data_IF_712619166178
#
_entry.id   IF_712619166178
#
_cell.length_a   1.000
_cell.length_b   1.000
_cell.length_c   1.000
_cell.angle_alpha   90.00
_cell.angle_beta   90.00
_cell.angle_gamma   90.00
#
_symmetry.space_group_name_H-M   'P 1'
#
loop_
_entity.id
_entity.type
_entity.pdbx_description
1 polymer ?
#
# COMPACT_ATOMS: atom_id res chain seq x y z
N UNK A 1 7.25 -40.93 -23.68
CA UNK A 1 7.04 -39.22 -24.11
C UNK A 1 6.30 -38.49 -23.20
N UNK A 2 5.23 -38.60 -23.05
CA UNK A 2 4.23 -37.70 -21.79
C UNK A 2 4.65 -37.89 -20.58
N UNK A 3 4.76 -39.31 -20.07
CA UNK A 3 5.37 -39.09 -18.71
C UNK A 3 6.56 -38.26 -18.44
N UNK A 4 7.39 -37.70 -19.12
CA UNK A 4 8.25 -37.04 -18.87
C UNK A 4 8.06 -35.86 -18.93
N UNK A 5 6.88 -35.21 -20.08
CA UNK A 5 6.48 -33.84 -20.08
C UNK A 5 5.94 -32.97 -19.80
N UNK A 6 5.30 -33.92 -18.65
CA UNK A 6 4.18 -32.95 -17.49
C UNK A 6 4.75 -32.83 -16.26
N UNK A 7 6.10 -33.49 -15.80
CA UNK A 7 6.39 -33.10 -15.08
C UNK A 7 7.38 -31.99 -15.03
N UNK A 8 8.07 -31.56 -16.33
CA UNK A 8 8.70 -30.79 -16.74
C UNK A 8 7.49 -29.16 -16.75
N UNK A 9 6.76 -29.75 -17.54
CA UNK A 9 5.77 -28.73 -17.69
C UNK A 9 5.14 -28.10 -16.39
N UNK A 10 4.87 -28.96 -15.33
CA UNK A 10 4.44 -28.70 -13.82
C UNK A 10 5.55 -27.82 -13.59
N UNK A 11 6.93 -28.35 -13.76
CA UNK A 11 7.79 -27.26 -13.46
C UNK A 11 7.94 -26.21 -13.77
N UNK A 12 8.14 -26.19 -15.45
CA UNK A 12 8.68 -24.38 -15.55
C UNK A 12 7.13 -23.77 -15.18
N UNK A 13 5.54 -24.10 -15.02
CA UNK A 13 5.01 -23.78 -14.25
C UNK A 13 5.13 -23.27 -13.18
N UNK A 14 5.09 -24.53 -12.41
CA UNK A 14 5.51 -23.70 -10.62
C UNK A 14 7.11 -22.15 -10.72
N UNK A 15 7.90 -22.71 -11.78
CA UNK A 15 9.05 -21.44 -12.00
C UNK A 15 8.44 -20.44 -12.22
N UNK A 16 7.50 -20.17 -13.50
CA UNK A 16 7.02 -19.19 -13.85
C UNK A 16 6.11 -18.18 -12.67
N UNK A 17 5.44 -19.39 -12.13
CA UNK A 17 4.22 -19.04 -11.22
C UNK A 17 5.46 -17.98 -9.95
N UNK A 18 6.38 -18.87 -9.20
CA UNK A 18 7.40 -18.28 -8.82
C UNK A 18 8.13 -17.23 -8.73
N UNK A 19 8.61 -17.29 -10.23
CA UNK A 19 9.17 -16.04 -10.74
C UNK A 19 8.09 -14.83 -10.65
N UNK A 20 6.99 -15.07 -11.60
CA UNK A 20 6.08 -13.68 -11.12
C UNK A 20 5.49 -13.50 -9.98
N UNK A 21 5.32 -14.24 -8.91
CA UNK A 21 5.32 -14.24 -7.57
C UNK A 21 6.64 -13.04 -6.63
N UNK A 22 7.88 -13.72 -7.45
CA UNK A 22 9.01 -13.42 -6.73
C UNK A 22 9.35 -11.71 -7.74
N UNK A 23 9.05 -11.68 -9.00
CA UNK A 23 8.53 -10.54 -9.97
C UNK A 23 7.33 -9.39 -9.91
N UNK A 24 7.11 -9.34 -8.48
CA UNK A 24 5.86 -8.80 -7.80
C UNK A 24 5.64 -7.71 -8.94
N UNK A 25 4.07 -7.52 -9.40
CA UNK A 25 3.95 -6.41 -10.37
C UNK A 25 4.30 -4.98 -9.84
N UNK A 26 4.50 -4.07 -10.66
CA UNK A 26 4.71 -2.94 -10.60
C UNK A 26 4.34 -1.65 -9.54
N UNK A 27 5.05 -1.34 -9.03
CA UNK A 27 4.22 -0.25 -7.99
C UNK A 27 5.19 1.01 -8.03
N UNK A 28 4.36 2.17 -7.46
CA UNK A 28 4.53 3.29 -7.25
C UNK A 28 4.00 4.17 -5.93
N UNK A 29 5.39 4.72 -5.77
CA UNK A 29 4.63 5.45 -4.08
C UNK A 29 4.79 6.92 -4.11
N UNK A 30 3.96 7.38 -3.11
CA UNK A 30 4.16 9.04 -3.18
C UNK A 30 4.25 9.23 -1.54
N UNK A 31 4.80 10.36 -1.30
CA UNK A 31 4.71 10.26 0.48
C UNK A 31 4.92 11.83 0.47
N UNK A 32 3.81 12.13 1.84
CA UNK A 32 3.22 13.61 1.79
C UNK A 32 3.40 13.53 3.68
N UNK A 33 4.60 14.31 3.40
CA UNK A 33 4.97 14.83 5.37
C UNK A 33 4.43 16.58 5.62
N UNK A 34 3.53 16.43 6.15
CA UNK A 34 3.32 17.86 6.70
C UNK A 34 3.15 18.14 8.01
N UNK A 35 4.14 18.35 8.78
CA UNK A 35 4.46 18.43 10.47
C UNK A 35 3.63 19.24 10.70
N UNK A 36 3.14 18.94 11.72
CA UNK A 36 2.12 19.43 12.47
C UNK A 36 2.68 20.71 13.56
N UNK A 37 2.63 21.90 12.70
CA UNK A 37 2.60 23.27 13.32
C UNK A 37 0.92 23.31 14.26
N UNK A 38 1.44 23.40 16.12
CA UNK A 38 0.21 22.93 16.60
C UNK A 38 -1.12 23.71 16.01
N UNK A 39 -2.06 23.81 15.48
CA UNK A 39 -3.33 24.03 15.74
C UNK A 39 -3.27 24.06 17.81
N UNK A 40 -3.93 24.75 18.40
CA UNK A 40 -4.79 24.72 19.54
C UNK A 40 -6.09 23.77 19.45
N UNK A 41 -5.98 23.10 20.75
CA UNK A 41 -6.92 22.58 20.81
C UNK A 41 -8.61 22.53 19.98
N UNK A 42 -8.36 24.28 19.99
CA UNK A 42 -9.52 24.89 19.50
C UNK A 42 -9.51 25.19 17.91
N UNK A 43 -8.09 25.24 17.07
CA UNK A 43 -7.74 24.97 15.70
C UNK A 43 -7.00 26.08 15.39
N UNK A 44 -6.45 26.76 16.41
CA UNK A 44 -5.66 27.86 15.89
C UNK A 44 -4.34 27.92 16.31
N UNK A 45 -3.81 28.75 14.84
CA UNK A 45 -2.43 28.51 14.77
C UNK A 45 -1.20 29.03 15.47
N UNK A 46 -0.22 28.29 16.62
CA UNK A 46 0.52 28.73 17.74
C UNK A 46 1.78 28.71 17.23
N UNK A 47 2.55 29.59 17.79
CA UNK A 47 3.98 29.49 17.59
C UNK A 47 4.37 28.69 18.14
N UNK A 48 5.23 27.65 17.75
CA UNK A 48 6.36 26.94 18.18
C UNK A 48 7.18 26.86 18.99
N UNK A 49 7.86 26.75 19.91
CA UNK A 49 9.03 27.02 20.41
C UNK A 49 9.83 26.82 19.74
N UNK A 50 11.62 27.65 19.35
CA UNK A 50 12.16 27.06 18.63
C UNK A 50 13.10 25.90 18.60
N UNK A 51 13.12 25.16 19.72
CA UNK A 51 13.44 23.89 20.16
C UNK A 51 12.91 22.70 19.32
N UNK A 52 11.22 23.54 19.78
CA UNK A 52 10.38 21.99 19.05
C UNK A 52 9.89 22.11 17.84
N UNK A 53 10.39 23.48 17.23
CA UNK A 53 10.49 23.54 15.39
C UNK A 53 11.46 22.22 14.74
N UNK A 54 12.75 22.66 15.70
CA UNK A 54 13.93 21.81 15.48
C UNK A 54 13.35 20.39 15.45
N UNK A 55 13.03 19.91 16.76
CA UNK A 55 13.11 18.37 16.87
C UNK A 55 11.74 17.62 15.83
N UNK A 56 10.27 18.96 15.60
CA UNK A 56 9.63 18.39 14.58
C UNK A 56 9.93 17.96 13.13
N UNK A 57 10.93 19.37 12.80
CA UNK A 57 11.62 18.83 11.47
C UNK A 57 12.58 17.86 11.59
N UNK A 58 13.56 17.52 12.60
CA UNK A 58 14.60 16.39 13.12
C UNK A 58 13.52 15.06 12.54
N UNK A 59 12.69 15.18 13.35
CA UNK A 59 11.73 13.65 13.48
C UNK A 59 10.80 13.48 12.21
N UNK A 60 10.32 14.60 11.23
CA UNK A 60 9.43 14.33 10.12
C UNK A 60 10.87 14.61 8.72
N UNK A 61 11.64 14.77 9.00
CA UNK A 61 12.66 14.22 7.89
C UNK A 61 12.77 12.84 8.55
N UNK A 62 13.29 12.13 9.45
CA UNK A 62 13.21 10.95 9.78
C UNK A 62 12.41 10.06 8.88
N UNK A 63 11.18 11.02 9.05
CA UNK A 63 10.12 9.78 8.78
C UNK A 63 9.64 9.88 6.98
N UNK A 64 10.67 11.38 6.67
CA UNK A 64 11.17 10.93 5.00
C UNK A 64 11.67 9.63 4.42
N UNK A 65 12.96 9.90 5.36
CA UNK A 65 13.94 9.25 5.30
C UNK A 65 13.81 7.54 5.56
N UNK A 66 12.94 7.01 6.16
CA UNK A 66 12.20 6.14 6.17
C UNK A 66 11.72 5.68 5.98
N UNK A 67 10.61 6.37 5.26
CA UNK A 67 9.80 5.75 3.90
C UNK A 67 10.40 5.88 2.87
N UNK A 68 11.60 6.69 2.16
CA UNK A 68 12.45 6.75 0.89
C UNK A 68 13.05 5.49 1.16
N UNK A 69 13.39 4.85 1.97
CA UNK A 69 14.26 3.75 2.56
C UNK A 69 13.15 2.29 2.35
N UNK A 70 11.87 1.89 3.27
CA UNK A 70 11.17 1.43 2.09
C UNK A 70 10.89 1.49 1.05
N UNK A 71 10.41 2.50 0.38
CA UNK A 71 10.21 2.53 -1.18
C UNK A 71 11.87 1.63 -2.03
N UNK A 72 12.58 2.13 -1.47
CA UNK A 72 13.77 1.44 -2.17
C UNK A 72 13.84 0.12 -1.74
N UNK A 73 13.83 -0.43 -0.50
CA UNK A 73 13.92 -1.55 -0.31
C UNK A 73 12.61 -2.71 -0.75
N UNK A 74 11.61 -2.28 -0.97
CA UNK A 74 10.17 -2.63 -1.55
C UNK A 74 10.71 -2.89 -3.41
N UNK A 75 11.43 -1.75 -4.27
CA UNK A 75 11.29 -1.54 -5.32
C UNK A 75 10.26 -0.42 -5.80
N UNK A 76 9.63 0.03 -4.89
CA UNK A 76 8.78 0.76 -5.28
C UNK A 76 9.13 1.97 -6.18
N UNK A 77 8.49 2.44 -7.04
CA UNK A 77 8.54 4.06 -8.27
C UNK A 77 8.72 5.38 -7.24
N UNK A 78 9.48 5.57 -6.77
CA UNK A 78 9.43 7.18 -6.16
C UNK A 78 8.47 7.93 -6.98
N UNK A 79 7.70 8.77 -7.16
CA UNK A 79 6.54 9.56 -7.91
C UNK A 79 7.19 10.67 -7.04
N UNK A 80 6.92 10.83 -5.70
CA UNK A 80 7.76 11.65 -5.08
C UNK A 80 7.61 11.68 -3.40
N UNK A 81 8.29 12.52 -2.78
CA UNK A 81 8.81 13.00 -1.11
C UNK A 81 8.15 14.26 -0.59
N UNK A 82 7.23 15.14 -0.64
CA UNK A 82 6.44 15.84 -0.56
C UNK A 82 7.10 16.59 0.98
N UNK A 83 7.44 17.13 1.31
CA UNK A 83 7.68 18.30 2.99
C UNK A 83 7.15 19.30 2.72
N UNK A 84 5.83 19.42 3.82
CA UNK A 84 5.83 20.82 4.09
C UNK A 84 5.42 21.34 5.04
N UNK A 85 5.98 22.06 5.60
CA UNK A 85 5.88 23.14 7.20
C UNK A 85 5.12 24.49 7.30
N UNK A 86 3.96 24.67 5.96
CA UNK A 86 3.66 25.61 5.98
C UNK A 86 2.25 25.11 5.94
N UNK A 87 2.08 24.02 5.85
CA UNK A 87 1.14 22.70 5.11
C UNK A 87 1.07 22.90 3.22
N UNK A 88 0.18 22.57 2.90
CA UNK A 88 -0.13 22.07 1.64
C UNK A 88 -1.83 22.79 1.49
N UNK A 89 -1.37 23.47 0.16
CA UNK A 89 -3.15 24.44 -0.01
C UNK A 89 -3.95 22.63 -1.37
N UNK A 90 -5.18 22.82 -0.82
CA UNK A 90 -6.00 21.76 -1.53
C UNK A 90 -5.87 21.98 -3.39
N UNK A 91 -5.76 22.90 -3.87
CA UNK A 91 -5.41 22.92 -5.31
C UNK A 91 -3.88 21.99 -5.74
N UNK A 92 -3.19 22.32 -4.51
CA UNK A 92 -1.64 21.77 -5.04
C UNK A 92 -1.35 20.07 -4.86
N UNK A 93 -2.35 19.90 -3.77
CA UNK A 93 -2.24 18.39 -3.61
C UNK A 93 -3.10 17.86 -4.11
N UNK A 94 -4.27 18.39 -4.83
CA UNK A 94 -5.10 17.67 -5.21
C UNK A 94 -4.71 17.54 -7.37
N UNK A 95 -3.40 18.48 -7.50
CA UNK A 95 -3.16 18.28 -8.93
C UNK A 95 -1.93 17.70 -8.63
N UNK A 96 -0.97 17.63 -7.69
CA UNK A 96 0.06 16.19 -7.54
C UNK A 96 -0.87 14.77 -7.26
N UNK A 97 -1.57 14.84 -6.44
CA UNK A 97 -2.52 13.38 -6.16
C UNK A 97 -3.11 12.78 -7.79
N UNK A 98 -3.68 13.88 -8.40
CA UNK A 98 -4.09 13.05 -10.00
C UNK A 98 -3.09 12.90 -10.48
N UNK A 99 -1.86 13.67 -10.81
CA UNK A 99 -0.70 13.47 -11.90
C UNK A 99 0.06 11.67 -11.45
N UNK A 100 -0.20 11.52 -9.46
CA UNK A 100 0.31 10.54 -9.35
C UNK A 100 -0.80 9.35 -9.35
N UNK A 101 -1.86 9.28 -9.23
CA UNK A 101 -2.95 8.66 -10.11
C UNK A 101 -2.75 8.02 -11.77
N UNK A 102 -2.38 9.23 -11.98
CA UNK A 102 -2.24 9.13 -13.81
C UNK A 102 -0.71 8.22 -14.51
N UNK A 103 0.24 8.21 -13.17
CA UNK A 103 1.08 8.16 -13.77
C UNK A 103 0.78 6.42 -14.25
N UNK A 104 2.20 5.97 -15.14
CA UNK A 104 2.04 4.58 -15.95
C UNK A 104 3.46 4.57 -16.13
N UNK A 105 3.67 3.03 -15.93
CA UNK A 105 5.27 2.30 -16.48
C UNK A 105 6.00 3.03 -17.63
N UNK A 106 7.35 2.77 -18.01
CA UNK A 106 7.89 3.47 -18.74
C UNK A 106 7.80 2.45 -20.50
N UNK A 107 7.00 1.62 -19.89
CA UNK A 107 6.34 0.34 -20.73
C UNK A 107 4.65 0.68 -21.41
N UNK A 108 4.31 1.46 -21.11
CA UNK A 108 2.88 2.54 -20.98
C UNK A 108 1.91 1.97 -20.58
N UNK A 109 1.53 0.05 -19.51
CA UNK A 109 0.75 -0.07 -19.07
C UNK A 109 0.34 0.98 -17.49
N UNK A 110 -0.52 0.96 -16.68
CA UNK A 110 -0.58 1.59 -15.47
C UNK A 110 0.28 0.69 -14.29
N UNK A 111 0.50 1.22 -13.25
CA UNK A 111 1.30 0.37 -11.75
C UNK A 111 0.10 -0.63 -11.09
N UNK A 112 0.37 -1.54 -11.09
CA UNK A 112 -0.04 -2.78 -10.11
C UNK A 112 -0.61 -2.20 -8.92
N UNK A 113 0.49 -1.18 -8.39
CA UNK A 113 0.31 -1.19 -6.89
C UNK A 113 0.23 0.76 -6.54
N UNK A 114 -0.67 1.22 -6.18
CA UNK A 114 -0.50 2.87 -5.89
C UNK A 114 -0.23 2.91 -4.36
N UNK A 115 1.01 3.24 -3.81
CA UNK A 115 1.29 3.50 -2.45
C UNK A 115 1.39 4.72 -1.53
N UNK A 116 0.47 5.47 -1.50
CA UNK A 116 0.18 6.75 -1.01
C UNK A 116 0.47 6.70 0.58
N UNK A 117 1.39 7.52 0.88
CA UNK A 117 2.13 7.59 2.33
C UNK A 117 1.50 9.10 2.78
N UNK A 118 0.89 9.20 4.29
CA UNK A 118 0.71 10.43 4.70
C UNK A 118 0.96 10.39 6.33
N UNK A 119 1.47 11.57 6.66
CA UNK A 119 1.79 11.94 8.00
C UNK A 119 1.36 13.40 8.06
N UNK A 120 0.65 13.66 8.85
CA UNK A 120 0.23 15.25 9.26
C UNK A 120 -1.21 15.05 10.20
N UNK A 121 -1.36 16.75 10.19
CA UNK A 121 -2.85 16.70 10.84
C UNK A 121 -4.29 16.41 10.21
N UNK A 122 -4.97 15.58 11.11
CA UNK A 122 -5.70 15.16 10.88
C UNK A 122 -7.27 15.24 11.89
N UNK A 123 -8.19 15.80 11.41
CA UNK A 123 -9.63 16.19 11.87
C UNK A 123 -9.99 14.46 12.96
N UNK A 124 -10.89 14.65 14.08
CA UNK A 124 -11.52 13.90 14.29
C UNK A 124 -11.95 12.67 13.98
N UNK A 125 -12.42 13.09 12.28
CA UNK A 125 -12.90 12.29 11.37
C UNK A 125 -12.09 11.90 10.53
N UNK A 126 -10.95 12.00 10.67
CA UNK A 126 -9.93 11.25 9.95
C UNK A 126 -9.08 11.73 8.59
N UNK A 127 -10.10 13.29 8.53
CA UNK A 127 -9.70 14.04 7.62
C UNK A 127 -8.81 15.06 7.47
N UNK A 128 -7.70 14.92 6.41
CA UNK A 128 -6.67 15.94 6.29
C UNK A 128 -7.00 17.45 6.35
N UNK A 129 -6.09 17.78 7.26
CA UNK A 129 -6.46 19.30 8.20
C UNK A 129 -5.19 19.55 6.77
N UNK A 130 -5.43 20.63 5.46
CA UNK A 130 -4.86 21.74 4.51
C UNK A 130 -4.39 22.91 4.74
N UNK A 131 -3.67 23.54 4.25
CA UNK A 131 -3.40 24.87 4.25
C UNK A 131 -4.30 25.65 3.90
N UNK A 132 -4.96 27.03 4.78
CA UNK A 132 -6.27 27.82 4.05
C UNK A 132 -7.65 27.33 4.76
N UNK A 133 -7.30 26.44 5.60
CA UNK A 133 -8.98 25.75 6.30
C UNK A 133 -9.36 24.55 5.70
N UNK A 134 -8.67 24.25 3.84
CA UNK A 134 -9.76 23.42 3.69
C UNK A 134 -9.28 21.86 4.10
N UNK A 135 -10.16 20.54 3.56
CA UNK A 135 -10.00 19.40 3.85
C UNK A 135 -9.71 18.67 2.84
N UNK A 136 -9.24 17.75 3.37
CA UNK A 136 -9.15 16.34 2.68
C UNK A 136 -10.18 14.64 2.75
N UNK A 137 -10.93 14.75 2.10
CA UNK A 137 -11.88 13.71 2.38
C UNK A 137 -11.61 12.03 2.28
N UNK A 138 -11.83 11.08 2.99
CA UNK A 138 -11.20 9.75 1.93
C UNK A 138 -12.40 9.25 0.46
N UNK A 139 -13.75 10.16 0.73
CA UNK A 139 -14.77 9.88 -0.37
C UNK A 139 -13.98 10.77 -1.78
N UNK A 140 -13.59 11.69 -1.50
CA UNK A 140 -12.76 12.18 -2.55
C UNK A 140 -11.43 12.14 -3.43
N UNK A 141 -10.63 11.69 -2.36
CA UNK A 141 -9.68 10.36 -2.78
C UNK A 141 -9.48 9.35 -3.60
N UNK A 142 -10.82 9.19 -3.27
CA UNK A 142 -11.68 7.53 -3.62
C UNK A 142 -12.43 8.17 -5.12
N UNK A 143 -12.92 9.28 -5.00
CA UNK A 143 -13.74 9.52 -6.06
C UNK A 143 -11.98 9.83 -7.09
N UNK A 144 -11.10 10.47 -7.19
CA UNK A 144 -10.37 10.60 -8.10
C UNK A 144 -9.81 9.26 -8.71
N UNK A 145 -9.78 8.32 -7.56
CA UNK A 145 -9.07 7.05 -7.30
C UNK A 145 -9.85 6.43 -8.76
N UNK A 146 -11.34 6.59 -8.37
CA UNK A 146 -12.33 6.05 -9.20
C UNK A 146 -12.53 6.44 -10.71
N UNK A 147 -12.28 7.76 -10.94
CA UNK A 147 -11.78 8.86 -12.51
C UNK A 147 -10.78 8.16 -13.06
N UNK A 148 -9.68 7.72 -12.14
CA UNK A 148 -8.77 7.27 -13.21
C UNK A 148 -8.23 6.04 -13.40
N UNK A 149 -8.45 5.08 -12.23
CA UNK A 149 -8.52 3.77 -12.33
C UNK A 149 -9.57 2.82 -12.20
N UNK A 150 -10.77 3.42 -12.71
CA UNK A 150 -11.97 2.63 -12.47
C UNK A 150 -11.85 1.51 -13.53
N UNK A 151 -11.60 2.26 -14.89
CA UNK A 151 -11.49 0.85 -15.54
C UNK A 151 -10.20 -0.27 -15.62
N UNK A 152 -9.14 -0.22 -14.95
CA UNK A 152 -7.97 -0.78 -14.68
C UNK A 152 -7.86 -1.44 -13.35
N UNK A 153 -6.99 -2.57 -13.54
CA UNK A 153 -7.22 -3.60 -12.34
C UNK A 153 -5.56 -3.26 -11.75
N UNK A 154 -5.95 -1.67 -11.45
CA UNK A 154 -4.75 -1.54 -10.19
C UNK A 154 -5.42 -1.18 -8.77
N UNK A 155 -4.48 -1.26 -7.40
CA UNK A 155 -5.37 -1.19 -6.35
C UNK A 155 -4.52 -0.08 -6.06
N UNK A 156 -5.02 0.41 -4.74
CA UNK A 156 -4.44 1.46 -4.06
C UNK A 156 -4.62 1.62 -2.48
N UNK A 157 -2.94 1.39 -2.16
CA UNK A 157 -2.52 1.32 -0.36
C UNK A 157 -2.46 2.48 0.56
N UNK A 158 -3.27 3.35 1.02
CA UNK A 158 -3.21 4.05 1.70
C UNK A 158 -2.46 4.08 3.09
N UNK A 159 -1.18 4.62 3.52
CA UNK A 159 -0.42 4.17 4.55
C UNK A 159 -0.85 5.91 5.62
N UNK A 160 -1.23 5.77 6.53
CA UNK A 160 -1.60 7.01 7.64
C UNK A 160 -0.90 6.96 8.64
N UNK A 161 0.11 7.62 8.98
CA UNK A 161 1.10 8.13 10.33
C UNK A 161 0.16 9.37 10.81
N UNK A 162 -0.75 9.68 11.55
CA UNK A 162 -1.76 10.38 11.80
C UNK A 162 -2.47 9.96 13.02
N UNK A 163 -2.65 11.01 14.22
CA UNK A 163 -3.60 10.95 15.47
C UNK A 163 -4.88 9.80 14.95
N UNK A 164 -5.77 10.57 14.43
CA UNK A 164 -6.90 10.41 13.52
C UNK A 164 -7.04 9.36 12.37
N UNK A 165 -6.34 7.85 12.22
CA UNK A 165 -6.40 7.64 11.36
C UNK A 165 -7.42 6.59 10.97
N UNK A 166 -8.15 5.97 12.65
CA UNK A 166 -8.88 4.40 12.74
C UNK A 166 -10.51 5.07 11.85
N UNK A 167 -10.80 6.18 11.31
CA UNK A 167 -12.31 6.87 10.96
C UNK A 167 -11.79 6.06 9.03
N UNK A 168 -10.75 6.27 8.43
CA UNK A 168 -10.51 5.88 7.43
C UNK A 168 -10.38 4.54 7.29
N UNK A 169 -9.81 3.23 8.48
CA UNK A 169 -9.69 2.69 8.27
C UNK A 169 -10.95 1.58 8.89
N UNK A 170 -12.11 2.15 8.59
CA UNK A 170 -13.42 1.88 9.24
C UNK A 170 -14.28 1.90 7.77
N UNK A 171 -14.05 2.83 7.23
CA UNK A 171 -14.85 3.57 5.81
C UNK A 171 -13.99 2.87 4.79
N UNK A 172 -13.21 2.44 4.52
CA UNK A 172 -12.84 1.33 3.73
C UNK A 172 -13.20 -0.04 3.35
N UNK A 173 -13.79 -0.88 4.87
CA UNK A 173 -15.01 -1.80 4.74
C UNK A 173 -15.58 -1.88 4.24
N UNK A 174 -16.15 -0.48 3.70
CA UNK A 174 -18.04 0.02 3.39
C UNK A 174 -17.51 -0.40 1.75
N UNK A 175 -16.08 -0.39 1.14
CA UNK A 175 -16.37 0.54 -0.39
C UNK A 175 -16.44 -1.53 -0.91
N UNK A 176 -17.26 -1.67 -1.92
CA UNK A 176 -17.41 -2.65 -2.48
C UNK A 176 -16.77 -2.76 -4.22
N UNK A 177 -16.69 -1.94 -5.19
CA UNK A 177 -16.57 -1.73 -6.27
C UNK A 177 -14.79 -1.06 -6.47
N UNK A 178 -14.06 -0.60 -5.53
CA UNK A 178 -12.23 -0.76 -5.90
C UNK A 178 -11.71 -1.99 -4.95
N UNK A 179 -9.90 -1.95 -4.90
CA UNK A 179 -8.84 -2.19 -4.89
C UNK A 179 -8.60 -1.33 -3.68
N UNK A 180 -8.51 -0.99 -2.41
CA UNK A 180 -8.29 0.03 -1.67
C UNK A 180 -8.20 -1.05 -0.24
N UNK A 181 -7.06 -0.55 0.45
CA UNK A 181 -6.58 -0.77 1.56
C UNK A 181 -6.16 0.68 2.36
N UNK A 182 -6.28 0.42 3.75
CA UNK A 182 -5.64 1.36 4.69
C UNK A 182 -5.18 0.92 5.54
N UNK A 183 -3.72 1.29 6.00
CA UNK A 183 -2.72 1.02 6.87
C UNK A 183 -2.90 2.43 7.90
N UNK A 184 -3.15 2.23 9.01
CA UNK A 184 -3.17 2.81 10.69
C UNK A 184 -2.31 2.96 11.24
N UNK A 185 -2.53 3.92 12.52
CA UNK A 185 -1.78 3.90 13.41
C UNK A 185 -2.60 4.39 14.79
N UNK A 186 -3.07 3.90 15.99
CA UNK A 186 -3.75 4.08 17.38
C UNK A 186 -2.73 4.18 18.23
N UNK A 187 -2.46 5.58 18.60
CA UNK A 187 -1.46 6.49 19.76
C UNK A 187 -2.19 6.29 21.12
N UNK A 188 -1.39 5.39 22.04
CA UNK A 188 -2.27 5.61 23.31
C UNK A 188 -2.20 7.00 23.48
N UNK A 189 -3.48 7.44 24.19
CA UNK A 189 -3.83 8.96 24.97
C UNK A 189 -3.12 9.16 26.05
N UNK A 190 -2.96 7.69 26.87
CA UNK A 190 -2.38 7.78 28.89
C UNK A 190 -1.57 6.68 28.44
N UNK A 191 -0.48 6.52 28.85
CA UNK A 191 0.79 6.02 29.22
C UNK A 191 0.69 6.31 31.18
N UNK A 192 0.91 5.01 31.66
CA UNK A 192 0.93 4.74 32.92
C UNK A 192 2.33 5.43 33.47
N UNK A 193 2.15 6.66 34.01
CA UNK A 193 3.33 8.02 34.28
C UNK A 193 4.40 7.34 35.30
N UNK A 194 5.55 6.81 34.68
CA UNK A 194 6.75 7.10 35.54
C UNK A 194 7.58 7.01 34.87
N UNK A 195 8.14 6.51 33.26
CA UNK A 195 9.30 5.78 32.37
C UNK A 195 9.08 6.09 31.36
N UNK A 196 8.25 6.09 30.80
CA UNK A 196 8.65 6.56 28.60
C UNK A 196 7.76 7.98 28.17
N UNK A 197 8.26 8.35 27.44
CA UNK A 197 7.88 9.43 26.36
C UNK A 197 6.67 8.77 25.56
N UNK A 198 5.65 9.55 25.60
CA UNK A 198 4.11 9.66 25.46
C UNK A 198 4.45 9.30 23.49
N UNK A 199 3.99 8.39 22.90
CA UNK A 199 3.88 7.84 21.21
C UNK A 199 3.84 9.48 20.51
N UNK A 200 4.35 9.43 19.82
CA UNK A 200 4.33 11.24 18.65
C UNK A 200 3.92 9.98 17.13
N UNK A 201 4.25 11.19 16.58
CA UNK A 201 3.57 10.75 14.92
C UNK A 201 5.41 10.49 14.47
N UNK A 202 5.23 9.51 14.21
CA UNK A 202 6.78 8.91 13.13
C UNK A 202 7.25 7.76 13.98
N UNK A 203 6.28 7.34 15.09
CA UNK A 203 6.93 6.10 15.91
C UNK A 203 5.97 4.90 15.18
N UNK A 204 5.13 5.11 14.55
CA UNK A 204 4.09 4.29 13.74
C UNK A 204 5.27 3.64 12.39
N UNK A 205 5.52 4.78 11.50
CA UNK A 205 6.15 4.91 10.46
C UNK A 205 7.95 4.21 10.90
N UNK A 206 8.49 4.48 12.05
CA UNK A 206 9.50 3.66 12.54
C UNK A 206 9.44 2.28 12.45
N UNK A 207 8.44 2.37 13.50
CA UNK A 207 8.05 0.57 13.70
C UNK A 207 7.75 -0.43 12.48
N UNK A 208 6.77 -0.03 11.68
CA UNK A 208 6.68 -0.34 10.44
C UNK A 208 6.99 -0.78 9.71
N UNK A 209 7.96 0.41 9.28
CA UNK A 209 9.34 0.47 8.02
C UNK A 209 10.53 -0.65 8.61
N UNK A 210 10.85 -0.75 9.81
CA UNK A 210 11.80 -1.39 10.15
C UNK A 210 11.17 -3.23 10.51
N UNK A 211 9.73 -3.48 10.75
CA UNK A 211 8.64 -4.45 10.59
C UNK A 211 9.27 -5.44 9.01
N UNK A 212 9.07 -4.20 8.15
CA UNK A 212 8.69 -4.62 6.76
C UNK A 212 9.72 -4.40 5.72
N UNK A 213 11.50 -4.06 6.75
CA UNK A 213 12.64 -3.93 5.69
C UNK A 213 13.57 -5.14 6.37
N UNK A 214 13.15 -4.87 7.89
CA UNK A 214 14.08 -6.33 8.18
C UNK A 214 13.70 -7.03 9.12
N UNK A 215 14.17 -8.09 7.77
CA UNK A 215 13.83 -9.71 8.38
C UNK A 215 14.13 -10.64 9.92
N UNK A 216 15.30 -9.64 10.26
CA UNK A 216 15.97 -10.27 11.44
C UNK A 216 14.87 -9.25 12.69
N UNK A 217 14.04 -8.53 12.62
CA UNK A 217 13.77 -7.99 14.20
C UNK A 217 12.39 -8.71 14.92
N UNK A 218 12.22 -8.10 15.76
CA UNK A 218 11.93 -8.78 17.02
C UNK A 218 10.45 -8.04 17.25
N UNK A 219 9.88 -7.28 16.41
CA UNK A 219 8.47 -6.19 16.32
C UNK A 219 7.33 -7.43 16.43
N UNK A 220 6.60 -7.41 17.62
CA UNK A 220 5.42 -8.35 17.57
C UNK A 220 4.70 -7.05 17.79
N UNK A 221 3.71 -7.26 16.52
CA UNK A 221 2.23 -6.52 16.40
C UNK A 221 1.52 -6.72 17.39
N UNK A 222 1.38 -8.07 18.36
CA UNK A 222 0.34 -8.78 18.95
C UNK A 222 0.58 -8.48 20.22
N UNK A 223 1.51 -8.31 20.45
CA UNK A 223 2.00 -7.68 21.95
C UNK A 223 1.39 -7.08 22.64
N UNK A 224 0.79 -7.12 23.59
CA UNK A 224 0.18 -6.13 24.87
C UNK A 224 0.74 -5.32 25.42
N UNK A 225 0.51 -4.47 25.35
CA UNK A 225 1.55 -2.52 26.15
C UNK A 225 1.79 -2.11 25.09
N UNK A 226 2.04 -2.14 23.97
CA UNK A 226 2.17 -1.33 22.97
C UNK A 226 1.55 0.14 23.20
N UNK A 227 2.65 1.26 22.75
CA UNK A 227 1.94 2.62 23.00
C UNK A 227 1.61 2.57 21.29
N UNK A 228 1.54 2.36 20.70
CA UNK A 228 1.65 2.53 18.92
C UNK A 228 0.96 0.94 18.33
N UNK A 229 -0.38 0.67 18.37
CA UNK A 229 -1.23 0.13 17.36
C UNK A 229 -1.25 -0.01 15.83
N UNK A 230 -1.11 -1.09 15.56
CA UNK A 230 -1.37 -1.29 14.19
C UNK A 230 -2.57 -1.37 13.88
N UNK A 231 -3.41 -0.46 13.02
CA UNK A 231 -5.04 -1.11 12.71
C UNK A 231 -4.75 -0.96 11.04
N UNK A 232 -5.42 -1.33 10.59
CA UNK A 232 -5.67 -1.95 8.65
C UNK A 232 -7.12 -2.27 8.84
N UNK A 233 -7.23 -1.95 7.61
CA UNK A 233 -8.82 -1.76 6.65
C UNK A 233 -8.34 -2.27 4.79
N UNK A 234 -9.30 -3.05 4.80
CA UNK A 234 -9.47 -3.79 3.59
C UNK A 234 -10.99 -3.39 2.56
N UNK A 235 -11.18 -2.92 1.45
CA UNK A 235 -12.39 -2.63 0.26
C UNK A 235 -12.94 -4.34 0.42
N UNK A 236 -14.20 -4.29 0.24
CA UNK A 236 -14.44 -6.13 0.65
C UNK A 236 -14.16 -7.09 -0.98
N UNK A 237 -13.40 -6.41 -1.93
CA UNK A 237 -12.95 -6.82 -3.33
C UNK A 237 -11.39 -7.50 -3.14
N UNK A 238 -10.98 -6.52 -2.22
CA UNK A 238 -9.47 -6.99 -1.91
C UNK A 238 -8.92 -8.22 -2.47
N UNK A 239 -9.71 -9.32 -2.26
CA UNK A 239 -9.10 -10.70 -2.02
C UNK A 239 -9.35 -10.89 -3.28
N UNK A 240 -10.10 -10.51 -4.60
CA UNK A 240 -10.22 -10.97 -5.56
C UNK A 240 -8.78 -10.22 -6.77
N UNK A 241 -8.21 -9.19 -6.00
CA UNK A 241 -6.87 -8.83 -6.75
C UNK A 241 -5.85 -9.87 -6.73
N UNK A 242 -5.62 -9.84 -8.07
CA UNK A 242 -4.31 -10.81 -8.61
C UNK A 242 -2.91 -9.17 -9.18
N UNK A 243 -1.75 -9.66 -8.93
CA UNK A 243 -0.98 -9.04 -9.85
C UNK A 243 -1.14 -8.86 -11.03
N UNK A 244 -0.75 -8.23 -12.34
CA UNK A 244 -0.22 -8.15 -13.19
C UNK A 244 0.78 -8.92 -13.63
N UNK A 245 0.53 -10.60 -13.85
CA UNK A 245 1.19 -12.00 -14.15
C UNK A 245 1.46 -11.43 -15.91
N UNK A 246 2.63 -11.78 -16.29
CA UNK A 246 2.94 -11.42 -17.53
C UNK A 246 1.96 -12.25 -18.48
N UNK A 247 1.39 -12.00 -19.46
CA UNK A 247 0.56 -12.81 -20.21
C UNK A 247 1.21 -13.96 -21.01
N UNK A 248 0.65 -14.74 -21.66
CA UNK A 248 1.05 -15.97 -22.13
C UNK A 248 1.78 -15.55 -23.40
N UNK A 249 1.63 -14.70 -24.26
CA UNK A 249 1.68 -13.24 -25.61
C UNK A 249 3.26 -13.16 -24.87
N UNK A 250 3.25 -12.49 -24.21
CA UNK A 250 4.49 -11.43 -23.03
C UNK A 250 5.85 -12.45 -23.36
N UNK A 251 5.22 -13.69 -22.53
CA UNK A 251 6.30 -14.85 -22.21
C UNK A 251 6.51 -15.46 -23.63
N UNK A 252 5.69 -15.81 -24.50
CA UNK A 252 6.15 -16.00 -25.60
C UNK A 252 6.77 -14.85 -26.26
N UNK A 253 6.83 -13.55 -25.91
CA UNK A 253 7.56 -12.44 -27.37
C UNK A 253 8.86 -12.64 -26.36
N UNK A 254 9.07 -12.37 -24.98
CA UNK A 254 9.91 -12.34 -24.30
C UNK A 254 10.77 -13.87 -24.68
N UNK A 255 10.64 -14.56 -24.62
CA UNK A 255 11.36 -15.84 -25.14
C UNK A 255 11.46 -15.92 -26.58
N UNK A 256 11.09 -15.66 -27.17
CA UNK A 256 11.71 -15.30 -28.79
C UNK A 256 12.34 -14.65 -29.14
N UNK A 257 12.65 -13.57 -28.21
CA UNK A 257 14.05 -12.45 -28.50
C UNK A 257 15.06 -12.83 -27.78
N UNK A 258 14.96 -13.79 -26.63
CA UNK A 258 15.95 -14.40 -25.88
C UNK A 258 16.63 -15.71 -26.20
N UNK A 259 16.03 -16.70 -26.43
CA UNK A 259 16.29 -17.64 -26.40
C UNK A 259 16.23 -18.82 -27.83
N UNK A 260 17.05 -19.68 -28.31
CA UNK A 260 16.87 -19.98 -29.38
C UNK A 260 15.41 -20.80 -30.46
N UNK A 261 15.33 -20.85 -31.83
CA UNK A 261 13.94 -21.05 -32.23
C UNK A 261 13.64 -22.35 -31.89
N UNK A 262 14.50 -23.32 -31.68
CA UNK A 262 13.89 -24.76 -31.34
C UNK A 262 13.09 -25.16 -30.10
N UNK A 263 13.20 -23.70 -29.42
CA UNK A 263 12.16 -23.81 -28.46
C UNK A 263 11.08 -23.34 -28.60
N UNK A 264 10.68 -22.52 -29.48
CA UNK A 264 9.45 -22.27 -29.55
C UNK A 264 8.12 -22.88 -29.39
N UNK A 265 7.79 -24.22 -30.24
CA UNK A 265 6.64 -24.99 -29.87
C UNK A 265 6.03 -25.08 -28.36
N UNK A 266 7.25 -25.40 -27.70
CA UNK A 266 6.76 -25.51 -25.91
C UNK A 266 6.09 -24.06 -25.91
N UNK A 267 6.84 -23.20 -25.88
CA UNK A 267 5.85 -21.89 -25.31
C UNK A 267 4.62 -22.04 -25.98
N UNK A 268 4.56 -21.61 -27.21
CA UNK A 268 3.16 -22.24 -28.03
C UNK A 268 2.09 -23.28 -27.31
N UNK A 269 2.72 -24.61 -26.96
CA UNK A 269 1.95 -25.57 -26.15
C UNK A 269 1.37 -25.20 -24.99
N UNK A 270 2.07 -24.35 -24.30
CA UNK A 270 1.87 -24.37 -22.65
C UNK A 270 0.88 -22.67 -22.95
N UNK A 271 1.07 -22.26 -23.93
CA UNK A 271 -0.06 -20.96 -23.77
C UNK A 271 -1.67 -21.52 -24.39
N UNK A 272 -1.71 -22.51 -25.44
CA UNK A 272 -3.44 -23.02 -25.53
C UNK A 272 -3.57 -23.59 -23.96
N UNK A 273 -2.80 -24.66 -23.35
CA UNK A 273 -3.59 -25.13 -22.51
C UNK A 273 -3.88 -24.24 -21.14
N UNK A 274 -3.00 -23.30 -20.86
CA UNK A 274 -3.84 -22.24 -20.17
C UNK A 274 -4.72 -21.40 -20.65
N UNK A 275 -5.39 -21.32 -22.18
CA UNK A 275 -6.65 -20.92 -22.08
C UNK A 275 -8.23 -21.77 -21.63
N UNK A 276 -7.94 -23.00 -21.59
CA UNK A 276 -8.83 -23.83 -20.90
C UNK A 276 -9.53 -23.09 -19.73
N UNK A 277 -10.40 -22.59 -19.90
CA UNK A 277 -10.88 -21.90 -18.30
C UNK A 277 -12.49 -22.81 -17.57
N UNK A 278 -12.10 -24.17 -17.70
CA UNK A 278 -13.12 -25.16 -17.41
C UNK A 278 -13.93 -25.57 -16.12
N UNK A 279 -12.89 -24.00 -15.01
CA UNK A 279 -13.16 -24.04 -13.45
C UNK A 279 -14.32 -22.88 -13.20
N UNK A 280 -14.41 -22.45 -14.43
CA UNK A 280 -15.16 -20.60 -13.89
C UNK A 280 -16.46 -20.83 -12.27
N UNK A 281 -16.95 -22.07 -12.84
CA UNK A 281 -18.01 -21.39 -11.34
C UNK A 281 -17.43 -21.73 -10.12
N UNK A 282 -16.76 -22.93 -10.15
CA UNK A 282 -15.60 -23.06 -8.79
C UNK A 282 -14.72 -21.62 -8.44
N UNK A 283 -14.58 -21.20 -9.73
CA UNK A 283 -13.50 -20.28 -9.32
C UNK A 283 -14.57 -18.69 -8.60
N UNK A 284 -15.65 -18.70 -9.26
CA UNK A 284 -16.52 -17.82 -8.32
C UNK A 284 -17.15 -18.04 -6.98
N UNK A 285 -17.47 -19.17 -6.63
CA UNK A 285 -17.86 -20.11 -5.27
C UNK A 285 -16.45 -19.39 -4.77
N UNK A 286 -15.29 -19.80 -5.01
CA UNK A 286 -13.70 -19.72 -3.80
C UNK A 286 -13.74 -18.17 -3.62
N UNK A 287 -14.16 -17.53 -4.59
CA UNK A 287 -13.68 -15.92 -4.64
C UNK A 287 -14.67 -15.25 -3.26
N UNK A 288 -16.53 -15.54 -3.40
CA UNK A 288 -16.84 -15.74 -2.80
C UNK A 288 -16.84 -15.58 -0.96
N UNK A 289 -16.17 -17.34 -1.08
CA UNK A 289 -15.42 -17.70 0.01
C UNK A 289 -14.21 -17.06 0.71
N UNK A 290 -13.37 -16.50 0.16
CA UNK A 290 -12.54 -15.60 0.25
C UNK A 290 -12.61 -14.53 0.51
N UNK A 291 -13.72 -13.70 -0.07
CA UNK A 291 -14.27 -12.14 0.51
C UNK A 291 -15.31 -12.25 1.99
N UNK A 292 -15.42 -13.42 1.98
CA UNK A 292 -16.21 -13.50 3.59
C UNK A 292 -15.21 -13.94 4.31
N UNK A 293 -14.40 -15.06 4.19
CA UNK A 293 -13.18 -14.80 4.87
C UNK A 293 -12.42 -13.71 5.12
N UNK A 294 -11.85 -13.14 4.63
CA UNK A 294 -11.09 -11.97 4.61
C UNK A 294 -12.28 -10.95 5.74
N UNK A 295 -14.23 -10.46 5.16
CA UNK A 295 -14.54 -9.86 5.85
C UNK A 295 -14.97 -10.16 7.54
N UNK A 296 -14.89 -11.68 7.59
CA UNK A 296 -15.10 -12.38 8.97
C UNK A 296 -13.81 -12.41 10.02
N UNK A 297 -13.33 -12.36 9.17
CA UNK A 297 -11.35 -13.03 10.06
C UNK A 297 -10.35 -12.42 9.12
N UNK A 298 -10.54 -11.39 9.40
CA UNK A 298 -9.05 -9.91 9.16
C UNK A 298 -8.15 -10.65 9.72
N UNK A 299 -7.35 -11.32 8.78
CA UNK A 299 -5.42 -11.67 9.35
C UNK A 299 -5.20 -10.10 10.51
N UNK A 300 -4.47 -10.96 11.30
CA UNK A 300 -3.59 -10.18 11.65
C UNK A 300 -2.33 -9.14 10.90
N UNK A 301 -1.80 -10.37 10.23
CA UNK A 301 -1.06 -9.63 9.31
C UNK A 301 -1.42 -10.32 7.54
N UNK A 302 -1.35 -9.50 6.90
CA UNK A 302 -2.01 -9.22 5.53
C UNK A 302 -0.73 -9.02 4.43
N UNK A 303 -0.28 -9.74 4.06
CA UNK A 303 0.89 -10.27 2.28
C UNK A 303 0.29 -9.30 1.55
N UNK A 304 0.71 -8.30 0.74
CA UNK A 304 0.10 -7.59 -0.15
C UNK A 304 0.45 -8.60 -1.38
N UNK A 305 1.73 -9.53 -1.07
CA UNK A 305 2.17 -10.12 -2.75
C UNK A 305 3.46 -8.80 -3.08
N UNK A 306 3.80 -7.34 -2.52
CA UNK A 306 4.82 -6.83 -2.82
C UNK A 306 5.73 -6.38 -2.12
N UNK A 307 5.90 -7.57 -1.50
CA UNK A 307 6.96 -7.58 -0.51
C UNK A 307 7.19 -6.81 0.82
N UNK A 308 5.98 -6.29 0.79
CA UNK A 308 5.38 -5.81 2.54
C UNK A 308 4.43 -6.34 2.86
N UNK A 309 3.90 -5.87 4.02
CA UNK A 309 2.53 -6.36 4.79
C UNK A 309 2.28 -5.36 5.34
N UNK A 310 0.66 -5.48 5.55
CA UNK A 310 -0.71 -4.45 6.45
C UNK A 310 -0.02 -5.61 7.83
N UNK A 311 -0.66 -4.85 8.83
CA UNK A 311 -0.52 -5.11 10.48
C UNK A 311 -1.71 -4.74 11.29
N UNK A 312 -1.93 -5.39 11.97
CA UNK A 312 -2.91 -5.05 13.14
C UNK A 312 -2.62 -5.82 14.02
N UNK A 313 -2.32 -4.68 15.45
CA UNK A 313 -2.33 -5.21 16.75
C UNK A 313 -3.81 -5.99 17.24
#
# INVERSE_FOLDING_TARGET
>A
MFLIVLPLESMAHGLFHELGNCLGGTSVGYAIVIPTNFCSPDGQPTLLPPEHVQELNLRSTGMLNAIQRFFAYHMIETYGCDYSTSGLSFDTLHSKLKAFLELRTVDGPRHDTYVLYYSGHTHGSGEWALAGGDILRLDTLLEWWREKNGSFCSRLIIILDSENSTPWVKEVRKINDQYVAVQGAELAKTVDIEEADPPQLGDFTRDWVEYNCNSTNNICWTEKGRTVRAVYGVSKRWSDYTLHLPTGSDVAKHWMLHFPRVTYPLVHLANWLCGLNLFWVCKACFRCLKRLKMSWFLPTVLDTGQGFKLVKS
#
